data_IF_155405043836
#
_entry.id   IF_155405043836
#
_cell.length_a   1.000
_cell.length_b   1.000
_cell.length_c   1.000
_cell.angle_alpha   90.00
_cell.angle_beta   90.00
_cell.angle_gamma   90.00
#
_symmetry.space_group_name_H-M   'P 1'
#
loop_
_entity.id
_entity.type
_entity.pdbx_description
1 polymer ?
#
# COMPACT_ATOMS: atom_id res chain seq x y z
N UNK A 1 -17.61 18.13 -16.41
CA UNK A 1 -18.42 16.74 -16.20
C UNK A 1 -18.65 16.42 -14.69
N UNK A 2 -19.99 17.09 -14.29
CA UNK A 2 -19.71 17.48 -12.54
C UNK A 2 -20.50 16.93 -11.92
N UNK A 3 -20.84 15.41 -12.13
CA UNK A 3 -21.64 14.73 -10.89
C UNK A 3 -21.04 13.02 -10.06
N UNK A 4 -20.01 13.37 -9.98
CA UNK A 4 -19.24 12.38 -9.69
C UNK A 4 -18.20 12.52 -8.21
N UNK A 5 -18.56 13.71 -7.91
CA UNK A 5 -17.72 14.02 -6.17
C UNK A 5 -19.16 14.17 -5.40
N UNK A 6 -19.34 13.58 -4.51
CA UNK A 6 -20.22 14.15 -3.73
C UNK A 6 -19.27 14.59 -2.66
N UNK A 7 -19.35 15.77 -2.18
CA UNK A 7 -18.61 16.58 -1.21
C UNK A 7 -19.84 16.91 -0.48
N UNK A 8 -19.07 16.29 1.16
CA UNK A 8 -20.05 16.84 2.04
C UNK A 8 -20.07 18.28 2.32
N UNK A 9 -20.73 18.97 3.03
CA UNK A 9 -21.11 20.38 3.66
C UNK A 9 -19.67 20.18 5.28
N UNK A 10 -19.10 21.24 5.20
CA UNK A 10 -18.49 21.49 6.35
C UNK A 10 -18.95 21.99 7.45
N UNK A 11 -19.64 21.53 8.47
CA UNK A 11 -20.38 22.28 9.22
C UNK A 11 -19.47 22.99 10.01
N UNK A 12 -20.22 24.63 9.85
CA UNK A 12 -20.09 25.88 10.35
C UNK A 12 -20.59 26.53 11.79
N UNK A 13 -19.85 26.12 12.91
CA UNK A 13 -20.45 26.41 14.15
C UNK A 13 -20.79 28.08 14.15
N UNK A 14 -22.44 28.13 13.62
CA UNK A 14 -23.15 29.49 14.32
C UNK A 14 -23.61 28.93 15.89
N UNK A 15 -23.07 30.17 16.53
CA UNK A 15 -23.55 30.18 17.99
C UNK A 15 -24.49 31.01 17.67
N UNK A 16 -25.88 30.76 18.13
CA UNK A 16 -27.50 31.96 18.41
C UNK A 16 -27.58 31.27 19.66
N UNK A 17 -28.14 32.51 20.16
CA UNK A 17 -28.44 32.50 21.41
C UNK A 17 -30.15 32.72 21.72
N UNK A 18 -31.24 32.07 21.91
CA UNK A 18 -32.59 32.25 22.13
C UNK A 18 -32.26 33.35 23.47
N UNK A 19 -33.60 34.58 23.07
CA UNK A 19 -33.53 35.89 24.65
C UNK A 19 -34.71 34.74 25.00
N UNK A 20 -34.35 34.71 26.48
CA UNK A 20 -35.82 34.01 27.40
C UNK A 20 -36.07 35.14 28.49
N UNK A 21 -36.44 36.18 28.00
CA UNK A 21 -37.15 37.11 29.76
C UNK A 21 -38.11 36.43 30.51
N UNK A 22 -37.25 35.89 31.88
CA UNK A 22 -38.32 35.41 32.83
C UNK A 22 -38.40 36.69 34.10
N UNK A 23 -39.48 37.29 34.76
CA UNK A 23 -39.60 38.63 35.75
C UNK A 23 -39.61 38.42 36.81
N UNK A 24 -38.88 37.95 37.95
CA UNK A 24 -39.33 37.76 39.38
C UNK A 24 -38.62 39.07 40.03
N UNK A 25 -39.21 39.65 41.43
CA UNK A 25 -39.29 40.18 41.98
C UNK A 25 -38.21 40.20 43.34
N UNK A 26 -37.36 41.62 43.48
CA UNK A 26 -37.14 41.49 44.96
C UNK A 26 -37.53 40.58 45.59
N UNK A 27 -36.42 39.94 46.84
CA UNK A 27 -36.48 40.10 48.59
C UNK A 27 -34.86 39.40 48.49
N UNK A 28 -34.56 40.37 49.90
CA UNK A 28 -33.23 40.37 50.50
C UNK A 28 -33.32 41.24 51.88
N UNK A 29 -33.24 40.48 53.29
CA UNK A 29 -32.57 40.55 54.03
C UNK A 29 -31.57 39.35 54.91
N UNK A 30 -30.68 39.54 55.42
CA UNK A 30 -29.88 39.46 56.71
C UNK A 30 -30.09 37.98 56.93
N UNK A 31 -28.43 37.62 57.04
CA UNK A 31 -27.46 37.13 57.97
C UNK A 31 -27.78 36.76 59.23
N UNK A 32 -26.96 35.82 60.19
CA UNK A 32 -27.02 35.37 61.66
C UNK A 32 -25.34 34.89 61.16
N UNK A 33 -24.31 35.07 61.92
CA UNK A 33 -22.97 34.26 62.66
C UNK A 33 -23.08 33.25 62.97
N UNK A 34 -22.04 32.39 62.81
CA UNK A 34 -21.21 31.61 64.12
C UNK A 34 -20.21 30.99 64.06
N UNK A 35 -19.11 30.64 64.38
CA UNK A 35 -17.85 29.93 64.06
C UNK A 35 -17.11 29.87 66.11
N UNK A 36 -16.78 29.00 66.22
CA UNK A 36 -15.36 28.72 66.29
C UNK A 36 -14.62 27.61 66.12
N UNK A 37 -13.24 27.78 65.77
CA UNK A 37 -12.13 28.43 66.40
C UNK A 37 -11.61 27.43 67.27
N UNK A 38 -10.63 26.40 67.10
CA UNK A 38 -9.28 26.64 67.58
C UNK A 38 -7.81 25.72 66.14
N UNK A 39 -6.83 25.50 66.50
CA UNK A 39 -5.65 26.40 66.64
C UNK A 39 -4.36 25.78 67.02
N UNK A 40 -3.57 25.97 65.95
CA UNK A 40 -2.19 25.44 66.38
C UNK A 40 -1.58 24.47 64.92
N UNK A 41 -0.49 25.61 64.12
CA UNK A 41 0.45 25.74 64.32
C UNK A 41 1.89 24.34 64.60
N UNK A 42 2.86 24.73 64.08
CA UNK A 42 4.14 24.98 64.37
C UNK A 42 4.87 24.92 62.81
N UNK A 43 5.81 25.88 62.51
CA UNK A 43 6.68 26.07 61.45
C UNK A 43 7.72 25.44 61.45
N UNK A 44 8.47 25.07 60.14
CA UNK A 44 9.54 25.83 60.36
C UNK A 44 10.08 26.70 58.11
N UNK A 45 10.96 27.23 58.23
CA UNK A 45 11.34 27.51 57.40
C UNK A 45 12.64 28.04 56.98
N UNK A 46 13.76 28.39 55.95
CA UNK A 46 14.17 29.16 55.43
C UNK A 46 14.81 29.38 54.37
N UNK A 47 14.66 30.42 53.56
CA UNK A 47 15.20 31.03 52.16
C UNK A 47 17.00 31.48 52.28
N UNK A 48 17.53 31.88 51.71
CA UNK A 48 18.39 32.32 50.90
C UNK A 48 19.17 31.71 49.30
N UNK A 49 18.57 32.81 48.17
CA UNK A 49 18.82 33.68 47.94
C UNK A 49 20.30 34.09 46.77
N UNK A 50 20.08 35.15 46.06
CA UNK A 50 21.25 34.95 44.77
C UNK A 50 22.06 36.76 45.01
N UNK A 51 22.87 36.40 44.06
CA UNK A 51 23.28 37.25 42.99
C UNK A 51 24.03 37.34 41.48
N UNK A 52 23.71 38.17 40.77
CA UNK A 52 24.36 38.08 39.55
C UNK A 52 25.29 39.54 39.00
N UNK A 53 25.98 39.58 38.46
CA UNK A 53 26.86 40.23 37.44
C UNK A 53 27.35 39.39 36.38
N UNK A 54 28.08 39.49 35.16
CA UNK A 54 28.46 41.43 34.55
C UNK A 54 29.98 41.32 33.76
N UNK A 55 30.19 41.72 32.80
CA UNK A 55 29.83 42.23 32.09
C UNK A 55 30.22 42.00 30.31
N UNK A 56 29.80 41.91 29.60
CA UNK A 56 30.50 42.43 27.89
C UNK A 56 31.15 41.51 27.12
N UNK A 57 31.41 41.37 25.65
CA UNK A 57 32.31 41.18 25.07
C UNK A 57 32.02 40.75 23.78
N UNK A 58 33.21 41.68 22.72
CA UNK A 58 32.28 41.04 21.17
C UNK A 58 33.06 40.13 20.27
N UNK A 59 32.84 39.69 19.48
CA UNK A 59 33.43 38.31 18.74
C UNK A 59 34.17 38.31 17.72
N UNK A 60 34.90 37.23 17.35
CA UNK A 60 35.72 36.98 16.11
C UNK A 60 35.80 35.97 16.14
N UNK A 61 36.31 34.89 14.95
CA UNK A 61 36.75 33.77 14.34
C UNK A 61 37.88 33.71 13.64
N UNK A 62 38.08 32.23 13.21
CA UNK A 62 37.98 30.95 13.77
C UNK A 62 39.02 29.93 13.62
N UNK A 63 38.85 28.28 13.73
CA UNK A 63 39.23 27.43 13.39
C UNK A 63 41.20 26.85 13.95
N UNK A 64 41.60 25.37 13.85
CA UNK A 64 42.48 24.98 14.14
C UNK A 64 42.55 23.17 15.04
N UNK A 65 43.26 22.40 14.16
CA UNK A 65 43.10 21.03 15.22
C UNK A 65 43.86 20.51 16.32
N UNK A 66 43.34 19.80 17.01
CA UNK A 66 44.65 18.63 18.04
C UNK A 66 44.23 17.11 17.53
N UNK A 67 44.98 16.49 16.90
CA UNK A 67 46.30 15.87 17.21
C UNK A 67 45.42 14.45 18.50
N UNK A 68 45.81 13.53 18.34
CA UNK A 68 46.87 12.24 18.11
C UNK A 68 47.65 11.63 18.92
N UNK A 69 47.70 10.31 19.33
CA UNK A 69 49.23 9.80 19.55
C UNK A 69 48.07 8.00 19.54
N UNK A 70 48.63 7.36 18.94
CA UNK A 70 50.19 6.80 19.07
C UNK A 70 51.28 6.45 18.53
N UNK A 71 52.61 5.64 18.51
CA UNK A 71 53.77 5.44 17.42
C UNK A 71 53.68 3.85 16.72
N UNK A 72 54.67 3.70 16.15
CA UNK A 72 55.99 4.31 15.75
C UNK A 72 56.05 4.04 14.42
N UNK A 73 57.65 4.71 13.98
CA UNK A 73 58.19 4.52 12.53
C UNK A 73 59.10 3.61 12.95
N UNK A 74 60.03 3.30 11.39
CA UNK A 74 60.86 2.57 10.73
C UNK A 74 60.97 3.09 9.47
N UNK A 75 62.30 2.96 9.62
CA UNK A 75 62.77 3.39 7.67
C UNK A 75 63.76 2.05 7.26
N UNK A 76 63.90 2.15 6.21
CA UNK A 76 64.42 3.18 4.86
C UNK A 76 64.40 2.13 3.87
N UNK A 77 64.29 3.00 2.79
CA UNK A 77 64.82 2.46 1.25
C UNK A 77 64.12 2.39 0.40
N UNK A 78 64.50 3.26 -1.09
CA UNK A 78 64.15 3.00 -2.41
C UNK A 78 65.13 1.94 -2.87
N UNK A 79 64.61 1.07 -4.21
CA UNK A 79 64.85 0.87 -5.23
C UNK A 79 63.98 0.81 -6.25
N UNK A 80 64.38 0.61 -7.65
CA UNK A 80 64.12 0.57 -9.01
C UNK A 80 63.25 -0.41 -9.32
N UNK A 81 62.10 -0.80 -9.43
CA UNK A 81 61.35 -1.33 -11.08
C UNK A 81 60.70 -0.93 -11.04
N UNK A 82 59.88 -0.91 -12.76
CA UNK A 82 59.30 -0.61 -13.38
C UNK A 82 58.10 -1.94 -13.62
N UNK A 83 56.96 -1.88 -13.02
CA UNK A 83 55.66 -2.71 -12.69
C UNK A 83 54.41 -2.34 -13.65
N UNK A 84 53.51 -2.91 -14.10
CA UNK A 84 52.45 -2.70 -15.06
C UNK A 84 51.39 -2.69 -14.25
N UNK A 85 50.45 -1.71 -14.59
CA UNK A 85 48.92 -1.39 -14.16
C UNK A 85 48.44 -1.67 -15.04
N UNK A 86 47.23 -2.85 -15.14
CA UNK A 86 46.28 -3.66 -15.83
C UNK A 86 45.79 -2.70 -16.49
N UNK A 87 45.81 -3.08 -17.98
CA UNK A 87 44.75 -2.25 -18.80
C UNK A 87 43.39 -2.91 -18.54
N UNK A 88 42.05 -1.80 -18.91
CA UNK A 88 41.04 -2.08 -19.15
C UNK A 88 40.48 -3.10 -20.11
N UNK A 89 40.15 -4.34 -20.13
CA UNK A 89 39.94 -5.80 -20.92
C UNK A 89 38.51 -5.32 -21.37
N UNK A 90 38.61 -4.32 -22.76
CA UNK A 90 37.55 -4.35 -24.02
C UNK A 90 37.77 -5.42 -24.70
N UNK A 91 37.17 -7.11 -24.33
CA UNK A 91 37.40 -8.30 -25.71
C UNK A 91 36.62 -7.75 -26.92
N UNK A 92 37.51 -6.94 -27.58
CA UNK A 92 37.36 -7.11 -29.22
C UNK A 92 36.77 -8.19 -29.36
N UNK A 93 35.52 -8.62 -29.74
CA UNK A 93 34.80 -9.84 -30.73
C UNK A 93 34.71 -10.06 -32.19
N UNK A 94 35.75 -9.83 -32.77
CA UNK A 94 35.85 -10.09 -34.04
C UNK A 94 34.97 -10.67 -35.19
N UNK A 95 33.95 -9.96 -35.66
CA UNK A 95 32.86 -10.54 -36.68
C UNK A 95 33.37 -11.06 -37.64
N UNK A 96 33.48 -12.62 -37.34
CA UNK A 96 34.38 -13.87 -38.42
C UNK A 96 32.56 -13.75 -39.21
N UNK A 97 32.78 -12.92 -40.72
CA UNK A 97 32.14 -13.33 -41.80
C UNK A 97 32.03 -14.19 -42.11
N UNK A 98 30.74 -15.19 -41.81
CA UNK A 98 30.14 -15.83 -42.48
C UNK A 98 29.10 -16.10 -43.32
N UNK A 99 29.62 -15.80 -44.36
CA UNK A 99 28.41 -15.39 -45.70
C UNK A 99 28.76 -16.82 -46.11
N UNK A 100 27.77 -17.75 -45.83
CA UNK A 100 27.70 -18.96 -46.33
C UNK A 100 26.27 -19.36 -46.58
N UNK A 101 25.61 -19.49 -47.37
CA UNK A 101 24.33 -20.05 -48.04
C UNK A 101 23.44 -19.88 -47.31
N UNK A 102 22.24 -19.34 -47.17
CA UNK A 102 21.27 -19.91 -46.90
C UNK A 102 19.99 -19.68 -47.90
N UNK A 103 19.59 -20.96 -48.46
CA UNK A 103 18.66 -21.54 -49.57
C UNK A 103 17.67 -20.42 -48.84
N UNK A 104 15.62 -20.82 -50.04
CA UNK A 104 14.58 -20.09 -50.02
C UNK A 104 14.24 -20.61 -48.91
N UNK A 105 14.45 -20.46 -47.22
CA UNK A 105 13.20 -20.71 -46.46
C UNK A 105 12.02 -20.21 -46.58
N UNK A 106 10.69 -20.69 -46.30
CA UNK A 106 9.45 -20.01 -46.58
C UNK A 106 9.11 -19.35 -45.69
N UNK A 107 8.26 -18.38 -45.91
CA UNK A 107 8.06 -17.33 -44.91
C UNK A 107 7.66 -17.96 -43.47
N UNK A 108 8.24 -17.46 -42.62
CA UNK A 108 8.15 -17.44 -40.89
C UNK A 108 6.59 -17.00 -40.88
N UNK A 109 5.80 -17.38 -40.39
CA UNK A 109 4.23 -16.72 -40.07
C UNK A 109 4.29 -15.78 -39.83
N UNK A 110 3.39 -14.57 -40.38
CA UNK A 110 3.33 -13.40 -39.84
C UNK A 110 3.12 -13.27 -38.72
N UNK A 111 3.45 -12.56 -37.81
CA UNK A 111 3.85 -11.91 -36.55
C UNK A 111 2.25 -11.31 -35.97
N UNK A 112 1.06 -12.06 -35.79
CA UNK A 112 -0.21 -11.51 -35.71
C UNK A 112 0.16 -10.02 -34.61
N UNK A 113 -0.41 -9.00 -35.22
CA UNK A 113 0.05 -8.09 -34.21
C UNK A 113 -1.05 -8.28 -32.83
N UNK A 114 -0.33 -7.76 -32.07
CA UNK A 114 -0.66 -7.54 -30.68
C UNK A 114 -2.05 -6.78 -30.82
N UNK A 115 -3.35 -7.34 -30.65
CA UNK A 115 -4.48 -6.72 -30.10
C UNK A 115 -4.17 -5.64 -28.87
N UNK A 116 -4.93 -4.59 -29.16
CA UNK A 116 -5.08 -3.83 -28.79
C UNK A 116 -5.99 -3.52 -27.58
N UNK A 117 -5.69 -4.26 -26.39
CA UNK A 117 -6.57 -4.55 -25.49
C UNK A 117 -7.01 -3.13 -24.76
N UNK A 118 -8.49 -2.90 -24.52
CA UNK A 118 -9.00 -1.72 -24.56
C UNK A 118 -8.47 -1.67 -22.68
N UNK A 119 -8.22 0.04 -23.01
CA UNK A 119 -7.83 0.54 -21.23
C UNK A 119 -9.29 0.60 -20.83
N UNK A 120 -8.77 0.24 -19.40
CA UNK A 120 -9.69 0.15 -18.51
C UNK A 120 -10.17 1.65 -18.18
N UNK A 121 -11.66 2.14 -18.04
CA UNK A 121 -12.20 2.96 -17.53
C UNK A 121 -12.76 2.36 -16.22
N UNK A 122 -12.76 3.17 -15.47
CA UNK A 122 -13.83 2.86 -14.01
C UNK A 122 -14.50 3.41 -13.62
N UNK A 123 -15.83 3.55 -13.55
CA UNK A 123 -17.03 4.03 -13.54
C UNK A 123 -17.98 3.66 -11.93
N UNK A 124 -17.32 3.27 -10.99
CA UNK A 124 -17.30 3.04 -10.03
C UNK A 124 -17.36 4.00 -8.99
N UNK A 125 -18.07 3.73 -7.38
CA UNK A 125 -17.76 4.85 -6.80
C UNK A 125 -16.93 4.72 -6.24
N UNK A 126 -15.67 6.24 -6.18
CA UNK A 126 -14.65 6.72 -5.07
C UNK A 126 -14.71 6.85 -3.94
N UNK A 127 -15.15 6.49 -3.14
CA UNK A 127 -14.91 7.04 -1.51
C UNK A 127 -13.83 7.72 -0.81
N UNK A 128 -13.49 8.50 -0.83
CA UNK A 128 -12.36 9.02 -0.33
C UNK A 128 -12.41 9.84 0.85
N UNK A 129 -11.43 8.83 1.91
CA UNK A 129 -11.56 10.01 3.78
C UNK A 129 -9.97 10.66 4.05
N UNK A 130 -10.43 11.02 4.62
CA UNK A 130 -9.22 12.53 4.72
C UNK A 130 -9.21 12.40 6.63
N UNK A 131 -10.04 12.84 7.32
CA UNK A 131 -10.19 12.81 9.20
C UNK A 131 -9.99 11.09 9.35
N UNK A 132 -9.58 11.07 10.57
CA UNK A 132 -9.51 9.57 11.54
C UNK A 132 -10.95 8.99 12.05
N UNK A 133 -11.34 9.98 12.02
CA UNK A 133 -13.04 9.32 12.47
C UNK A 133 -13.97 8.91 11.46
N UNK A 134 -13.83 9.44 10.30
CA UNK A 134 -14.26 9.39 8.96
C UNK A 134 -14.40 7.70 8.44
N UNK A 135 -12.70 8.06 8.28
CA UNK A 135 -11.79 6.58 7.74
C UNK A 135 -12.19 5.40 8.87
N UNK A 136 -12.57 5.29 10.40
CA UNK A 136 -13.06 4.56 11.32
C UNK A 136 -14.80 3.96 11.10
N UNK A 137 -15.46 4.96 11.03
CA UNK A 137 -16.58 5.16 10.30
C UNK A 137 -17.12 4.17 9.38
N UNK A 138 -16.30 4.75 7.86
CA UNK A 138 -16.16 4.05 6.90
C UNK A 138 -15.55 2.92 6.73
N UNK A 139 -14.51 2.40 7.68
CA UNK A 139 -14.13 1.43 7.94
C UNK A 139 -14.98 0.34 8.63
N UNK A 140 -15.98 0.62 9.99
CA UNK A 140 -16.92 -0.27 10.22
C UNK A 140 -18.41 -0.50 9.41
N UNK A 141 -18.65 0.89 8.60
CA UNK A 141 -19.51 0.62 7.48
C UNK A 141 -19.19 -0.81 6.63
N UNK A 142 -18.12 -1.01 6.47
CA UNK A 142 -17.34 -1.94 5.80
C UNK A 142 -17.26 -3.57 6.51
N UNK A 143 -17.38 -3.60 7.34
CA UNK A 143 -16.95 -4.25 8.56
C UNK A 143 -18.62 -4.91 8.77
N UNK A 144 -19.51 -4.09 8.84
CA UNK A 144 -21.08 -4.52 9.08
C UNK A 144 -21.18 -5.60 7.75
N UNK A 145 -21.06 -4.70 6.34
CA UNK A 145 -21.63 -5.29 5.35
C UNK A 145 -20.60 -6.70 4.98
N UNK A 146 -19.51 -6.99 5.66
CA UNK A 146 -18.85 -8.06 5.62
C UNK A 146 -19.51 -9.44 6.51
N UNK A 147 -20.21 -8.97 7.74
CA UNK A 147 -20.71 -9.63 8.55
C UNK A 147 -21.91 -10.02 7.95
N UNK A 148 -22.12 -9.07 7.02
CA UNK A 148 -23.39 -9.79 6.77
C UNK A 148 -24.00 -10.84 5.64
N UNK A 149 -22.22 -10.83 5.30
CA UNK A 149 -21.97 -11.77 4.17
C UNK A 149 -22.14 -13.38 4.37
N UNK A 150 -23.31 -13.47 4.87
CA UNK A 150 -23.56 -15.49 5.43
C UNK A 150 -22.91 -16.30 4.87
N UNK A 151 -23.90 -16.32 3.41
CA UNK A 151 -23.20 -17.35 2.33
C UNK A 151 -22.07 -17.71 1.78
N UNK A 152 -21.08 -17.03 2.27
CA UNK A 152 -20.04 -16.95 2.19
C UNK A 152 -19.03 -16.95 3.31
N UNK A 153 -17.93 -18.15 3.49
CA UNK A 153 -17.12 -18.22 4.24
C UNK A 153 -15.68 -17.32 3.40
N UNK A 154 -15.50 -16.44 2.57
CA UNK A 154 -14.43 -15.86 2.33
C UNK A 154 -14.83 -14.66 1.68
N UNK A 155 -14.72 -13.32 2.36
CA UNK A 155 -14.77 -12.59 1.29
C UNK A 155 -13.63 -11.36 0.78
N UNK A 156 -12.99 -11.77 -0.20
CA UNK A 156 -11.89 -11.34 -0.86
C UNK A 156 -12.29 -9.50 -1.24
N UNK A 157 -11.39 -8.76 -0.71
CA UNK A 157 -11.13 -7.55 -0.55
C UNK A 157 -9.63 -7.10 -1.11
N UNK A 158 -9.60 -6.85 -2.48
CA UNK A 158 -8.55 -6.27 -3.31
C UNK A 158 -7.91 -5.15 -2.07
N UNK A 159 -6.81 -5.02 -2.10
CA UNK A 159 -5.76 -3.84 -1.27
C UNK A 159 -4.69 -3.89 -1.65
N UNK A 160 -4.06 -1.96 -1.67
CA UNK A 160 -3.41 -1.96 -2.34
C UNK A 160 -2.81 -0.38 -1.43
N UNK A 161 -1.52 0.69 -0.94
CA UNK A 161 -0.76 1.35 -1.08
C UNK A 161 0.10 1.74 -1.49
N UNK A 162 -0.12 3.49 -1.37
CA UNK A 162 0.96 4.39 -1.64
C UNK A 162 1.12 5.45 -0.88
N UNK A 163 2.40 5.64 -1.26
CA UNK A 163 3.42 6.43 -0.59
C UNK A 163 4.44 7.53 -1.89
N UNK A 164 5.24 8.68 -1.15
CA UNK A 164 5.84 9.39 -1.75
C UNK A 164 7.03 8.68 -1.73
N UNK A 165 7.94 8.87 -2.85
CA UNK A 165 9.02 8.48 -2.94
C UNK A 165 10.31 9.25 -3.68
N UNK A 166 11.38 9.04 -2.97
CA UNK A 166 13.16 10.38 -3.09
C UNK A 166 13.85 9.12 -4.04
N UNK A 167 14.36 9.32 -4.36
CA UNK A 167 15.75 9.18 -5.11
C UNK A 167 17.01 9.20 -3.93
N UNK A 168 16.81 10.02 -2.94
CA UNK A 168 18.08 10.48 -1.76
C UNK A 168 17.74 9.42 -0.21
N UNK A 169 16.19 9.61 -0.14
CA UNK A 169 15.79 8.77 1.29
C UNK A 169 14.73 7.64 0.67
N UNK A 170 14.59 7.23 -0.16
CA UNK A 170 13.43 5.96 -0.80
C UNK A 170 12.31 5.94 -0.04
N UNK A 171 11.81 5.35 0.43
CA UNK A 171 9.93 5.30 0.16
C UNK A 171 9.71 5.82 1.45
N UNK A 172 8.95 7.06 1.50
CA UNK A 172 8.41 7.47 3.02
C UNK A 172 7.44 6.88 3.39
N UNK A 173 6.66 7.27 4.38
CA UNK A 173 5.59 7.02 5.29
C UNK A 173 4.21 6.49 4.15
N UNK A 174 3.91 5.43 4.25
CA UNK A 174 2.67 4.88 3.82
C UNK A 174 1.39 6.22 3.97
N UNK A 175 0.64 6.85 2.63
CA UNK A 175 0.35 7.81 2.99
C UNK A 175 -1.32 7.72 2.40
N UNK A 176 -1.26 6.67 1.95
CA UNK A 176 -2.86 5.87 1.14
C UNK A 176 -3.15 4.34 1.85
N UNK A 177 -4.09 3.95 1.51
CA UNK A 177 -4.44 2.58 1.90
C UNK A 177 -5.76 2.66 0.92
N UNK A 178 -5.70 1.46 -0.01
CA UNK A 178 -6.74 1.43 -0.58
C UNK A 178 -7.26 0.34 -0.26
N UNK A 179 -8.74 0.27 -0.30
CA UNK A 179 -9.59 -1.26 -0.31
C UNK A 179 -10.58 -1.13 -1.55
N UNK A 180 -11.04 -2.71 -2.15
CA UNK A 180 -12.29 -2.93 -3.26
C UNK A 180 -13.02 -4.40 -2.57
N UNK A 181 -13.99 -4.12 -2.36
CA UNK A 181 -14.54 -5.51 -1.71
C UNK A 181 -15.81 -5.72 -3.04
N UNK A 182 -16.51 -4.84 -3.30
CA UNK A 182 -17.43 -4.88 -4.65
C UNK A 182 -16.78 -3.71 -5.92
N UNK A 183 -16.51 -4.31 -6.96
CA UNK A 183 -15.95 -3.41 -7.99
C UNK A 183 -16.71 -2.22 -8.43
N UNK A 184 -17.84 -2.03 -7.97
CA UNK A 184 -18.86 -0.89 -7.81
C UNK A 184 -18.01 0.01 -6.93
N UNK A 185 -17.22 -0.24 -5.90
CA UNK A 185 -17.41 0.66 -5.04
C UNK A 185 -15.66 0.75 -4.56
N UNK A 186 -14.71 1.30 -4.80
CA UNK A 186 -13.03 1.53 -4.37
C UNK A 186 -13.43 2.65 -3.39
N UNK A 187 -12.64 2.44 -2.17
CA UNK A 187 -12.19 2.92 -0.94
C UNK A 187 -10.70 3.12 -0.94
N UNK A 188 -10.61 4.77 -0.83
CA UNK A 188 -9.24 5.51 -0.61
C UNK A 188 -9.45 6.25 1.07
N UNK A 189 -8.22 5.59 1.50
CA UNK A 189 -8.09 6.23 3.22
C UNK A 189 -6.76 6.99 3.12
N UNK A 190 -6.64 8.23 3.34
CA UNK A 190 -5.55 9.18 3.63
C UNK A 190 -4.95 8.87 5.03
N UNK A 191 -3.58 8.58 5.37
CA UNK A 191 -3.24 8.05 6.20
C UNK A 191 -1.75 8.91 6.99
N UNK A 192 -1.79 9.94 5.86
CA UNK A 192 -1.07 10.97 5.92
C UNK A 192 -0.75 12.01 7.56
N UNK A 193 -1.73 12.16 7.95
CA UNK A 193 -2.33 13.32 9.50
C UNK A 193 -1.96 11.81 10.08
N UNK A 194 -2.23 10.22 10.21
CA UNK A 194 -2.14 9.65 11.10
C UNK A 194 -0.80 8.76 11.80
N UNK A 195 -1.30 9.25 13.23
CA UNK A 195 0.34 8.99 14.14
C UNK A 195 -0.43 7.09 14.46
N UNK A 196 -1.72 6.69 13.94
CA UNK A 196 -1.99 5.23 14.36
C UNK A 196 -3.27 5.10 13.58
N UNK A 197 -3.42 3.77 12.69
CA UNK A 197 -4.59 3.66 11.91
C UNK A 197 -5.66 3.75 13.27
N UNK A 198 -7.07 4.10 12.40
CA UNK A 198 -8.36 4.35 13.24
C UNK A 198 -8.48 2.13 13.64
N UNK A 199 -9.18 2.15 15.14
CA UNK A 199 -8.68 0.42 15.41
C UNK A 199 -9.75 -0.13 14.25
N UNK A 200 -10.94 0.50 14.07
CA UNK A 200 -12.32 -0.51 12.65
C UNK A 200 -11.21 -0.72 11.55
N UNK A 201 -10.48 -0.16 11.26
CA UNK A 201 -9.68 -0.37 9.99
C UNK A 201 -8.87 -1.32 10.24
N UNK A 202 -8.08 -1.63 11.41
CA UNK A 202 -7.33 -2.89 11.69
C UNK A 202 -8.06 -3.69 12.11
N UNK A 203 -9.32 -3.79 12.75
CA UNK A 203 -10.37 -4.90 12.65
C UNK A 203 -10.59 -5.94 11.40
N UNK A 204 -10.96 -4.63 10.45
CA UNK A 204 -11.57 -4.92 9.62
C UNK A 204 -10.53 -5.83 8.37
N UNK A 205 -9.25 -5.28 8.24
CA UNK A 205 -7.95 -6.14 7.46
C UNK A 205 -7.97 -7.49 8.48
N UNK A 206 -8.05 -7.37 9.10
CA UNK A 206 -7.17 -8.61 10.40
C UNK A 206 -8.77 -9.75 10.15
N UNK A 207 -10.33 -8.90 10.01
CA UNK A 207 -11.14 -9.94 10.21
C UNK A 207 -11.16 -11.10 9.45
N UNK A 208 -11.99 -12.68 9.90
CA UNK A 208 -11.61 -13.94 9.58
C UNK A 208 -12.08 -14.14 8.69
N UNK A 209 -13.48 -13.73 8.22
CA UNK A 209 -13.84 -13.62 6.51
C UNK A 209 -13.02 -13.01 5.38
N UNK A 210 -12.43 -11.82 5.84
CA UNK A 210 -11.72 -10.54 5.17
C UNK A 210 -10.29 -11.97 4.58
N UNK A 211 -10.73 -11.30 3.25
CA UNK A 211 -8.83 -12.38 2.58
C UNK A 211 -8.07 -11.55 1.62
N UNK A 212 -7.64 -10.46 2.27
CA UNK A 212 -6.70 -9.40 1.40
C UNK A 212 -6.11 -10.00 0.35
N UNK A 213 -6.18 -9.49 -0.90
CA UNK A 213 -5.61 -9.81 -2.16
C UNK A 213 -5.06 -8.58 -3.02
N UNK A 214 -4.11 -8.95 -3.76
CA UNK A 214 -2.91 -8.19 -4.46
C UNK A 214 -1.97 -8.75 -5.19
N UNK A 215 -0.86 -7.84 -6.00
CA UNK A 215 0.00 -8.46 -6.11
C UNK A 215 1.38 -7.85 -5.70
N UNK A 216 2.42 -8.80 -5.04
CA UNK A 216 3.46 -8.69 -4.01
C UNK A 216 3.22 -8.04 -2.98
N UNK A 217 1.84 -8.02 -2.41
CA UNK A 217 1.04 -7.55 -1.20
C UNK A 217 2.09 -7.93 -0.14
N UNK A 218 2.69 -9.11 0.27
CA UNK A 218 3.44 -9.29 1.14
C UNK A 218 4.65 -8.35 1.52
N UNK A 219 5.23 -7.46 1.18
CA UNK A 219 5.94 -6.15 0.62
C UNK A 219 5.09 -5.52 1.69
N UNK A 220 3.32 -5.27 0.97
CA UNK A 220 3.14 -3.78 1.65
C UNK A 220 2.44 -3.98 2.74
N UNK A 221 2.74 -5.00 3.35
CA UNK A 221 2.29 -5.43 4.53
C UNK A 221 3.44 -5.19 5.74
N UNK A 222 4.34 -5.70 5.54
CA UNK A 222 6.05 -5.44 6.44
C UNK A 222 5.98 -4.12 5.78
N UNK A 223 5.56 -3.28 4.84
CA UNK A 223 5.63 -1.72 5.24
C UNK A 223 4.30 -1.38 6.09
N UNK A 224 3.34 -2.07 6.22
CA UNK A 224 2.07 -1.17 6.97
C UNK A 224 2.62 -1.15 8.51
N UNK A 225 3.72 -2.48 8.85
CA UNK A 225 3.71 -2.94 10.08
C UNK A 225 4.18 -1.96 10.82
N UNK A 226 5.55 -2.11 10.10
CA UNK A 226 6.84 -0.95 10.09
C UNK A 226 6.72 0.73 10.27
N UNK A 227 5.41 1.35 9.39
CA UNK A 227 4.88 2.10 9.16
C UNK A 227 3.57 2.84 10.49
N UNK A 228 3.11 1.60 10.80
CA UNK A 228 2.13 1.40 11.91
C UNK A 228 2.26 0.61 12.39
N UNK A 229 2.92 0.48 13.83
CA UNK A 229 3.18 -0.91 14.52
C UNK A 229 2.38 -1.84 15.10
N UNK A 230 0.82 -0.96 15.33
CA UNK A 230 -0.47 -1.43 15.85
C UNK A 230 -1.26 -2.93 14.60
N UNK A 231 -0.07 -2.99 13.64
CA UNK A 231 -0.67 -3.83 12.36
C UNK A 231 0.47 -4.71 12.59
N UNK A 232 0.60 -6.65 12.77
CA UNK A 232 1.16 -7.26 12.49
C UNK A 232 0.90 -7.78 10.66
N UNK A 233 2.35 -7.61 10.08
CA UNK A 233 2.32 -8.30 8.65
C UNK A 233 2.17 -9.58 8.80
N UNK A 234 2.54 -10.65 10.03
CA UNK A 234 2.95 -12.36 9.61
C UNK A 234 1.23 -12.50 9.69
N UNK A 235 0.22 -12.20 10.63
CA UNK A 235 -1.21 -12.40 10.44
C UNK A 235 -1.80 -12.02 9.26
N UNK A 236 -1.44 -11.20 8.90
CA UNK A 236 -1.72 -10.92 6.90
C UNK A 236 -1.43 -11.62 6.14
N UNK A 237 0.35 -11.83 6.04
CA UNK A 237 0.34 -12.81 5.13
C UNK A 237 -0.01 -13.67 5.27
N UNK A 238 -0.11 -14.53 6.31
CA UNK A 238 -1.00 -16.19 6.53
C UNK A 238 -2.04 -16.27 6.14
N UNK A 239 -2.83 -15.22 6.04
CA UNK A 239 -4.05 -15.50 5.16
C UNK A 239 -4.23 -15.13 3.54
N UNK A 240 -3.46 -14.12 3.07
CA UNK A 240 -3.73 -13.20 2.06
C UNK A 240 -3.25 -14.22 0.92
N UNK A 241 -3.85 -13.48 -0.15
CA UNK A 241 -3.73 -14.43 -1.50
C UNK A 241 -2.78 -12.91 -2.28
N UNK A 242 -1.54 -13.37 -3.15
CA UNK A 242 -0.60 -12.88 -3.87
C UNK A 242 -1.67 -13.30 -5.57
N UNK A 243 -1.70 -12.59 -6.23
CA UNK A 243 -2.07 -12.66 -7.57
C UNK A 243 -1.50 -13.03 -8.58
N UNK A 244 -0.56 -12.76 -8.24
CA UNK A 244 0.83 -13.71 -9.16
C UNK A 244 1.17 -14.97 -8.84
N UNK A 245 1.65 -15.19 -7.88
CA UNK A 245 1.55 -16.28 -7.24
C UNK A 245 0.68 -17.13 -7.35
N UNK A 246 -0.86 -17.21 -7.55
CA UNK A 246 -1.72 -17.47 -7.82
C UNK A 246 -2.45 -17.72 -8.99
N UNK A 247 -2.09 -16.64 -9.98
CA UNK A 247 -2.03 -17.00 -11.82
C UNK A 247 -1.33 -17.96 -12.01
N UNK A 248 -0.06 -18.27 -11.36
CA UNK A 248 1.14 -19.47 -11.62
C UNK A 248 0.02 -20.68 -11.38
N UNK A 249 -0.49 -20.86 -9.96
CA UNK A 249 -1.06 -22.38 -9.90
C UNK A 249 -2.25 -22.24 -10.49
N UNK A 250 -2.99 -21.22 -10.43
CA UNK A 250 -4.54 -22.03 -11.11
C UNK A 250 -3.78 -21.71 -13.29
N UNK A 251 -3.15 -21.27 -13.78
CA UNK A 251 -2.79 -21.05 -14.93
C UNK A 251 -1.92 -21.44 -15.60
N UNK A 252 -1.06 -22.41 -14.64
CA UNK A 252 -0.22 -23.30 -15.18
C UNK A 252 0.95 -22.52 -15.83
N UNK A 253 1.79 -21.58 -15.16
CA UNK A 253 2.54 -20.74 -15.77
C UNK A 253 3.69 -20.20 -14.84
N UNK A 254 5.03 -19.83 -15.46
CA UNK A 254 5.95 -19.80 -14.47
C UNK A 254 6.78 -18.52 -14.74
N UNK A 255 5.73 -17.53 -14.48
CA UNK A 255 5.81 -15.78 -14.50
C UNK A 255 5.96 -15.37 -12.97
N UNK A 256 7.02 -14.33 -13.19
CA UNK A 256 7.08 -12.78 -12.01
C UNK A 256 6.20 -12.01 -12.96
N UNK A 257 5.26 -11.59 -11.94
CA UNK A 257 3.91 -11.17 -12.75
C UNK A 257 3.78 -9.33 -11.89
N UNK A 258 2.79 -8.44 -13.12
CA UNK A 258 2.77 -7.20 -12.15
C UNK A 258 1.02 -6.96 -12.75
N UNK A 259 0.72 -6.44 -11.84
CA UNK A 259 -0.88 -5.77 -11.89
C UNK A 259 -1.37 -5.50 -13.27
N UNK A 260 -0.71 -4.65 -14.06
CA UNK A 260 -0.94 -4.76 -15.96
C UNK A 260 -0.55 -5.81 -16.18
N UNK A 261 0.54 -6.62 -16.15
CA UNK A 261 0.61 -8.17 -16.90
C UNK A 261 -0.34 -9.14 -16.89
N UNK A 262 -1.32 -9.09 -14.90
CA UNK A 262 -2.00 -9.68 -15.08
C UNK A 262 -3.63 -9.41 -15.39
N UNK A 263 -4.18 -7.40 -15.53
CA UNK A 263 -4.83 -7.52 -16.02
C UNK A 263 -5.36 -7.23 -17.60
N UNK A 264 -4.00 -7.24 -18.25
CA UNK A 264 -3.69 -7.81 -19.51
C UNK A 264 -3.97 -9.27 -19.79
N UNK A 265 -3.30 -10.10 -19.29
CA UNK A 265 -3.80 -11.63 -19.38
C UNK A 265 -4.52 -12.46 -18.94
N UNK A 266 -5.05 -11.89 -17.52
CA UNK A 266 -6.49 -12.65 -17.33
C UNK A 266 -7.40 -11.53 -17.63
N UNK A 267 -7.49 -10.37 -16.87
CA UNK A 267 -9.24 -9.73 -17.68
C UNK A 267 -8.98 -8.97 -18.59
N UNK A 268 -8.61 -9.03 -19.82
CA UNK A 268 -8.03 -8.59 -21.04
C UNK A 268 -8.12 -7.02 -21.31
N UNK A 269 -7.62 -6.12 -20.52
CA UNK A 269 -7.58 -4.80 -20.36
C UNK A 269 -6.28 -4.34 -20.13
N UNK A 270 -5.85 -3.15 -20.85
CA UNK A 270 -4.92 -1.93 -20.70
C UNK A 270 -5.38 -1.31 -19.47
N UNK A 271 -3.86 -1.11 -18.37
CA UNK A 271 -3.86 -0.29 -17.48
C UNK A 271 -3.19 1.20 -18.04
N UNK A 272 -3.50 2.76 -17.70
CA UNK A 272 -2.50 3.90 -17.70
C UNK A 272 -1.31 3.89 -16.42
N UNK A 273 -0.17 3.06 -17.04
CA UNK A 273 0.83 3.32 -15.86
C UNK A 273 1.57 4.73 -16.04
N UNK A 274 0.72 6.03 -15.92
CA UNK A 274 1.25 7.34 -16.00
C UNK A 274 1.69 7.52 -14.86
N UNK A 275 3.23 7.54 -15.43
CA UNK A 275 4.51 7.79 -13.81
C UNK A 275 4.21 9.10 -13.22
N UNK A 276 4.12 10.00 -13.48
CA UNK A 276 3.54 11.14 -12.98
C UNK A 276 2.61 10.91 -11.60
N UNK A 277 1.42 10.12 -11.94
CA UNK A 277 0.78 9.81 -11.01
C UNK A 277 1.19 8.73 -9.65
N UNK A 278 1.89 7.75 -10.52
CA UNK A 278 2.14 6.75 -9.51
C UNK A 278 3.64 7.28 -8.66
N UNK A 279 4.17 8.61 -8.86
CA UNK A 279 5.12 9.28 -8.64
C UNK A 279 5.02 10.78 -7.72
N UNK A 280 3.58 10.52 -7.79
CA UNK A 280 3.16 11.63 -7.34
C UNK A 280 3.47 12.04 -5.72
N UNK A 281 2.97 13.04 -5.24
CA UNK A 281 2.96 13.89 -3.74
C UNK A 281 1.48 12.99 -2.97
N UNK A 282 1.70 11.54 -2.74
CA UNK A 282 0.58 10.96 -2.26
C UNK A 282 0.15 11.39 -1.12
N UNK A 283 1.43 11.98 0.18
CA UNK A 283 1.14 12.63 1.29
C UNK A 283 0.21 13.98 1.44
N UNK A 284 -0.17 14.73 0.32
CA UNK A 284 -0.30 16.27 -0.16
C UNK A 284 -1.94 16.06 0.17
N UNK A 285 -2.96 16.60 0.68
CA UNK A 285 -4.66 16.32 1.04
C UNK A 285 -4.80 17.72 0.74
N UNK A 286 -6.13 17.71 -0.23
CA UNK A 286 -6.66 16.73 -0.48
C UNK A 286 -5.42 15.84 -1.90
N UNK A 287 -5.82 14.55 -2.81
CA UNK A 287 -5.52 13.74 -3.56
C UNK A 287 -6.14 14.49 -5.10
N UNK A 288 -5.56 14.44 -5.79
CA UNK A 288 -5.98 14.96 -6.92
C UNK A 288 -6.80 13.93 -8.00
N UNK A 289 -7.86 14.38 -9.01
CA UNK A 289 -8.39 13.20 -9.83
C UNK A 289 -7.76 12.16 -10.39
N UNK A 290 -6.84 12.31 -10.83
CA UNK A 290 -5.84 11.16 -11.22
C UNK A 290 -5.28 10.25 -10.67
N UNK A 291 -5.08 11.20 -9.10
CA UNK A 291 -4.41 9.99 -8.27
C UNK A 291 -5.63 9.46 -7.18
N UNK A 292 -6.59 9.82 -7.34
CA UNK A 292 -8.18 9.25 -6.87
C UNK A 292 -8.33 8.18 -7.61
N UNK A 293 -8.09 8.34 -8.82
CA UNK A 293 -8.48 7.19 -10.31
C UNK A 293 -8.09 6.10 -10.27
N UNK A 294 -6.37 6.38 -10.18
CA UNK A 294 -5.54 5.42 -10.08
C UNK A 294 -5.40 4.86 -9.10
N UNK A 295 -5.49 5.19 -8.16
CA UNK A 295 -5.64 4.20 -6.53
C UNK A 295 -7.23 3.56 -6.49
N UNK A 296 -7.96 4.15 -7.53
CA UNK A 296 -9.27 3.17 -7.17
C UNK A 296 -9.52 1.85 -8.35
N UNK A 297 -8.40 2.19 -9.65
CA UNK A 297 -7.80 1.39 -10.28
C UNK A 297 -7.12 0.31 -10.36
N UNK A 298 -6.10 0.15 -9.20
CA UNK A 298 -5.51 -0.45 -8.92
C UNK A 298 -5.96 -1.80 -7.70
N UNK A 299 -6.90 -1.59 -6.97
CA UNK A 299 -7.96 -2.43 -6.21
C UNK A 299 -8.95 -2.77 -7.00
N UNK A 300 -9.55 -1.81 -7.87
CA UNK A 300 -10.46 -2.58 -8.99
C UNK A 300 -10.16 -3.37 -9.67
N UNK A 301 -9.19 -3.65 -10.28
CA UNK A 301 -8.56 -4.69 -11.24
C UNK A 301 -8.03 -5.78 -10.56
N UNK A 302 -7.18 -5.75 -9.46
CA UNK A 302 -7.07 -6.99 -8.56
C UNK A 302 -8.11 -7.85 -7.85
N UNK A 303 -9.64 -6.45 -8.19
CA UNK A 303 -10.83 -7.47 -7.48
C UNK A 303 -11.28 -8.52 -8.78
N UNK A 304 -11.33 -7.87 -9.99
CA UNK A 304 -11.76 -8.30 -11.39
C UNK A 304 -10.36 -9.60 -11.78
N UNK A 305 -9.30 -9.55 -11.11
CA UNK A 305 -8.55 -10.31 -11.19
C UNK A 305 -8.40 -11.50 -10.74
N UNK A 306 -9.06 -11.46 -9.01
CA UNK A 306 -9.37 -12.28 -8.49
C UNK A 306 -10.45 -13.19 -8.69
N UNK A 307 -11.85 -12.90 -9.23
CA UNK A 307 -12.83 -13.54 -9.45
C UNK A 307 -12.82 -13.85 -10.93
N UNK A 308 -12.13 -13.76 -11.37
CA UNK A 308 -11.74 -14.68 -13.15
C UNK A 308 -10.63 -15.97 -12.51
N UNK A 309 -9.84 -15.61 -11.53
CA UNK A 309 -8.68 -16.68 -10.65
C UNK A 309 -9.79 -17.33 -9.95
N UNK A 310 -10.62 -16.71 -9.32
CA UNK A 310 -11.58 -17.91 -9.07
C UNK A 310 -12.40 -18.61 -9.57
N UNK A 311 -13.25 -17.84 -10.53
CA UNK A 311 -13.64 -18.67 -12.10
C UNK A 311 -12.91 -20.01 -12.52
N UNK A 312 -12.11 -19.45 -13.13
CA UNK A 312 -10.81 -20.63 -13.53
C UNK A 312 -10.07 -21.65 -12.95
N UNK A 313 -10.19 -21.27 -11.74
CA UNK A 313 -9.56 -22.48 -10.83
C UNK A 313 -11.12 -23.36 -10.07
N UNK A 314 -12.45 -23.28 -10.17
CA UNK A 314 -13.43 -24.12 -10.09
C UNK A 314 -13.42 -24.87 -11.58
N UNK A 315 -13.81 -24.05 -12.22
CA UNK A 315 -14.05 -24.88 -13.57
C UNK A 315 -12.56 -25.87 -13.76
N UNK A 316 -11.09 -25.58 -14.23
CA UNK A 316 -10.56 -26.59 -13.79
C UNK A 316 -10.59 -27.74 -13.01
N UNK A 317 -11.06 -27.60 -11.60
CA UNK A 317 -11.37 -28.36 -10.95
C UNK A 317 -12.47 -29.18 -11.14
N UNK A 318 -13.63 -29.33 -11.64
CA UNK A 318 -14.63 -29.45 -12.17
C UNK A 318 -13.69 -30.40 -13.75
N UNK A 319 -12.79 -29.55 -14.52
CA UNK A 319 -12.32 -30.71 -15.86
C UNK A 319 -11.49 -31.91 -15.30
N UNK A 320 -10.75 -31.50 -14.36
CA UNK A 320 -10.10 -32.62 -13.53
C UNK A 320 -10.62 -33.97 -13.50
N UNK A 321 -11.84 -33.54 -12.43
CA UNK A 321 -12.82 -34.29 -11.92
C UNK A 321 -13.52 -35.20 -13.02
N UNK A 322 -13.91 -34.39 -13.73
CA UNK A 322 -15.03 -35.26 -14.77
C UNK A 322 -13.84 -36.53 -15.63
N UNK A 323 -12.80 -35.48 -16.06
CA UNK A 323 -12.17 -36.44 -16.79
C UNK A 323 -11.26 -37.67 -15.84
N UNK A 324 -11.04 -37.60 -14.83
CA UNK A 324 -10.55 -38.57 -13.50
C UNK A 324 -11.82 -39.13 -13.29
N UNK A 325 -13.25 -39.19 -13.84
CA UNK A 325 -14.73 -40.01 -14.08
C UNK A 325 -14.35 -40.53 -15.28
N UNK A 326 -14.22 -40.38 -16.38
CA UNK A 326 -14.02 -40.58 -17.62
C UNK A 326 -13.05 -41.64 -18.01
N UNK A 327 -12.01 -41.33 -17.41
CA UNK A 327 -10.59 -41.81 -18.38
C UNK A 327 -9.68 -42.58 -16.45
N UNK A 328 -10.42 -42.92 -15.45
CA UNK A 328 -9.76 -42.92 -14.36
C UNK A 328 -8.07 -42.48 -13.69
N UNK A 329 -7.71 -42.63 -13.14
CA UNK A 329 -6.83 -41.61 -12.04
C UNK A 329 -5.72 -41.83 -12.95
N UNK A 330 -5.33 -43.17 -13.45
CA UNK A 330 -4.01 -43.38 -14.24
C UNK A 330 -3.84 -42.93 -15.62
N UNK A 331 -4.95 -42.33 -16.10
CA UNK A 331 -5.08 -41.59 -17.45
C UNK A 331 -4.68 -40.20 -16.94
N UNK A 332 -5.48 -39.79 -16.23
CA UNK A 332 -5.42 -38.28 -14.94
C UNK A 332 -3.51 -38.11 -15.23
N UNK A 333 -2.81 -38.81 -14.38
CA UNK A 333 -1.75 -38.58 -13.69
C UNK A 333 -0.40 -38.77 -15.07
N UNK A 334 -1.30 -39.62 -16.40
CA UNK A 334 0.00 -39.76 -17.74
C UNK A 334 -0.42 -38.35 -18.21
N UNK A 335 -1.60 -37.82 -18.05
CA UNK A 335 -2.07 -36.14 -18.77
C UNK A 335 -1.16 -34.86 -18.50
N UNK A 336 -1.59 -34.92 -16.76
CA UNK A 336 -0.51 -34.04 -16.34
C UNK A 336 0.81 -34.22 -16.38
N UNK A 337 1.30 -35.19 -16.54
CA UNK A 337 2.74 -35.58 -16.87
C UNK A 337 3.47 -35.33 -18.05
N UNK A 338 2.31 -35.01 -19.01
CA UNK A 338 2.69 -34.39 -19.87
C UNK A 338 2.38 -32.76 -20.41
N UNK A 339 2.07 -32.31 -19.15
CA UNK A 339 2.06 -31.07 -19.21
C UNK A 339 1.13 -30.70 -19.49
N UNK A 340 -0.12 -30.89 -19.91
CA UNK A 340 -1.51 -30.87 -20.23
C UNK A 340 -2.52 -30.14 -18.99
N UNK A 341 -3.06 -29.01 -19.38
CA UNK A 341 -3.68 -27.87 -18.82
C UNK A 341 -5.21 -28.13 -18.65
N UNK A 342 -5.93 -28.16 -17.79
CA UNK A 342 -7.50 -28.30 -17.61
C UNK A 342 -8.69 -27.67 -18.14
N UNK A 343 -7.64 -25.77 -18.56
CA UNK A 343 -8.09 -24.81 -18.50
C UNK A 343 -8.71 -24.72 -19.87
N UNK A 344 -8.25 -25.46 -20.79
CA UNK A 344 -8.25 -25.00 -22.22
C UNK A 344 -9.75 -25.17 -22.89
N UNK A 345 -10.44 -26.54 -22.23
CA UNK A 345 -12.13 -26.37 -23.18
C UNK A 345 -12.70 -25.11 -22.48
N UNK A 346 -12.29 -23.72 -21.87
CA UNK A 346 -12.83 -23.05 -21.45
C UNK A 346 -13.22 -22.31 -23.19
N UNK A 347 -12.60 -22.76 -24.32
CA UNK A 347 -12.72 -21.31 -25.73
C UNK A 347 -13.90 -22.05 -26.29
N UNK A 348 -14.53 -23.50 -26.08
CA UNK A 348 -15.25 -23.92 -26.87
C UNK A 348 -16.70 -23.42 -26.91
N UNK A 349 -17.34 -22.71 -25.54
CA UNK A 349 -18.59 -22.90 -24.73
C UNK A 349 -19.14 -21.21 -25.28
N UNK A 350 -17.85 -20.34 -25.45
CA UNK A 350 -18.53 -18.75 -24.90
C UNK A 350 -17.65 -18.26 -26.21
N UNK A 351 -18.21 -18.18 -27.24
CA UNK A 351 -18.17 -17.34 -28.43
C UNK A 351 -19.29 -16.21 -28.61
#
# INVERSE_FOLDING_TARGET
MDKFLIKMPIKAKNNEIPDQKSVIKKEIPQAKKNTPVQAKEKENAQENDTPKQGKAGRAAKPAAKRKNLDTPEVKKEMDTAESENPPKRRSGRATRSTRSMAEEGTPSPEKVAPEKMPFIKYTGAIKYYTDNQDIAASADDVMQWVNQQTDVDVVPMAFDMEWPFSFQTGPGKSSVIQICVDEKCCYVYQLSNLKKLPAALVALINHPKVRLHGVNIKADFRKLERDFPEVSADALIEKCVDLGVWCNEVCETGGRWSLERLANFIAKRAMDKSKKVRMSKWHVIPLDENQLMYAAIDVYIGQVIYRELEQRQKQKLINELEFKRQNGEAAFKAVKGLGETFLSKINEITL
#
